data_IF_020198548789
#
_entry.id   IF_020198548789
#
_cell.length_a   1.000
_cell.length_b   1.000
_cell.length_c   1.000
_cell.angle_alpha   90.00
_cell.angle_beta   90.00
_cell.angle_gamma   90.00
#
_symmetry.space_group_name_H-M   'P 1'
#
loop_
_entity.id
_entity.type
_entity.pdbx_description
1 polymer ?
#
# COMPACT_ATOMS: atom_id res chain seq x y z
N UNK A 1 -6.05 -0.23 -15.66
CA UNK A 1 -6.64 -0.48 -14.30
C UNK A 1 -6.55 -1.74 -13.80
N UNK A 2 -5.78 -1.38 -12.75
CA UNK A 2 -5.83 -3.24 -11.65
C UNK A 2 -6.75 -3.01 -10.40
N UNK A 3 -7.00 -4.13 -9.84
CA UNK A 3 -7.52 -4.52 -8.91
C UNK A 3 -6.62 -5.83 -8.60
N UNK A 4 -6.26 -5.94 -7.31
CA UNK A 4 -5.77 -7.00 -6.44
C UNK A 4 -5.63 -6.37 -5.27
N UNK A 5 -5.18 -8.09 -4.41
CA UNK A 5 -5.60 -7.91 -2.51
C UNK A 5 -3.86 -7.60 -2.11
N UNK A 6 -3.99 -7.30 -1.41
CA UNK A 6 -2.39 -6.79 -1.09
C UNK A 6 -1.72 -7.62 -0.83
N UNK A 7 -1.60 -9.33 -0.43
CA UNK A 7 -1.31 -10.56 -0.63
C UNK A 7 -0.35 -10.76 -2.20
N UNK A 8 -1.47 -10.12 -3.26
CA UNK A 8 -1.13 -10.42 -4.39
C UNK A 8 -0.29 -9.58 -5.17
N UNK A 9 -0.79 -8.61 -4.88
CA UNK A 9 0.58 -7.16 -5.01
C UNK A 9 2.07 -7.42 -4.33
N UNK A 10 2.16 -7.87 -3.37
CA UNK A 10 3.15 -7.90 -2.31
C UNK A 10 4.11 -9.27 -3.39
N UNK A 11 3.03 -10.19 -3.71
CA UNK A 11 4.03 -11.33 -4.28
C UNK A 11 4.33 -10.82 -5.34
N UNK A 12 4.04 -10.32 -6.13
CA UNK A 12 3.85 -9.73 -8.01
C UNK A 12 4.95 -8.43 -8.00
N UNK A 13 5.03 -8.11 -6.72
CA UNK A 13 5.61 -6.37 -6.64
C UNK A 13 7.12 -6.51 -7.54
N UNK A 14 7.72 -7.16 -7.46
CA UNK A 14 8.75 -7.42 -8.30
C UNK A 14 9.02 -6.82 -9.83
N UNK A 15 7.70 -7.54 -10.22
CA UNK A 15 7.32 -7.39 -11.86
C UNK A 15 7.01 -5.76 -12.44
N UNK A 16 6.27 -5.15 -11.19
CA UNK A 16 5.94 -3.84 -11.36
C UNK A 16 7.21 -2.59 -11.19
N UNK A 17 8.03 -3.53 -10.21
CA UNK A 17 9.46 -2.21 -9.79
C UNK A 17 10.29 -2.67 -11.23
N UNK A 18 10.25 -4.14 -11.63
CA UNK A 18 11.25 -4.16 -12.72
C UNK A 18 10.75 -3.27 -14.30
N UNK A 19 9.53 -3.57 -14.79
CA UNK A 19 9.03 -2.73 -15.79
C UNK A 19 8.57 -1.48 -15.31
N UNK A 20 8.97 -0.72 -14.57
CA UNK A 20 9.22 1.06 -13.78
C UNK A 20 7.88 1.46 -13.99
N UNK A 21 6.89 0.80 -13.71
CA UNK A 21 4.97 0.80 -13.98
C UNK A 21 4.76 2.25 -12.66
N UNK A 22 4.51 2.79 -13.15
CA UNK A 22 4.05 4.88 -12.74
C UNK A 22 2.61 4.20 -12.74
N UNK A 23 2.12 5.27 -11.80
CA UNK A 23 -0.08 4.49 -11.41
C UNK A 23 -0.28 6.11 -11.75
N UNK A 24 -1.17 6.51 -12.52
CA UNK A 24 -1.86 8.19 -11.74
C UNK A 24 -2.62 8.06 -10.71
N UNK A 25 -3.12 6.82 -9.96
CA UNK A 25 -3.62 7.09 -8.55
C UNK A 25 -3.73 5.18 -8.06
N UNK A 26 -3.40 5.37 -6.98
CA UNK A 26 -3.30 4.11 -6.32
C UNK A 26 -4.04 4.42 -4.99
N UNK A 27 -5.34 3.90 -4.93
CA UNK A 27 -6.12 3.13 -3.74
C UNK A 27 -6.01 2.38 -3.23
N UNK A 28 -5.62 2.77 -1.62
CA UNK A 28 -5.36 1.48 -0.63
C UNK A 28 -6.78 1.46 0.10
N UNK A 29 -7.76 0.31 0.19
CA UNK A 29 -9.14 -0.05 0.86
C UNK A 29 -8.26 -0.74 1.58
N UNK A 30 -9.45 -0.93 2.93
CA UNK A 30 -9.46 -1.53 4.44
C UNK A 30 -7.71 -0.82 4.91
N UNK A 31 -7.23 0.04 5.03
CA UNK A 31 -6.21 0.99 4.95
C UNK A 31 -5.38 0.39 6.53
N UNK A 32 -6.62 -0.19 7.87
CA UNK A 32 -5.97 -0.25 8.74
C UNK A 32 -5.26 -1.63 8.79
N UNK A 33 -5.32 -2.67 7.52
CA UNK A 33 -4.85 -4.30 7.27
C UNK A 33 -3.30 -3.76 7.01
N UNK A 34 -2.56 -2.32 6.74
CA UNK A 34 -1.11 -1.68 6.31
C UNK A 34 -0.62 -0.96 7.57
N UNK A 35 -1.26 -0.99 8.69
CA UNK A 35 -1.38 0.07 9.93
C UNK A 35 -0.13 -0.43 10.78
N UNK A 36 0.47 -1.69 10.40
CA UNK A 36 1.73 -1.80 11.06
C UNK A 36 3.06 -1.95 9.79
N UNK A 37 3.76 -0.41 9.70
CA UNK A 37 4.64 -0.21 8.86
C UNK A 37 5.82 -1.02 8.99
N UNK A 38 5.92 -2.22 9.52
CA UNK A 38 7.29 -2.99 9.76
C UNK A 38 6.58 -4.11 8.53
N UNK A 39 5.26 -4.49 8.37
CA UNK A 39 5.15 -5.79 7.40
C UNK A 39 5.92 -5.25 6.51
N UNK A 40 5.50 -6.14 5.57
CA UNK A 40 6.28 -6.56 4.11
C UNK A 40 4.88 -5.77 3.06
N UNK A 41 3.76 -6.30 3.54
CA UNK A 41 2.53 -5.06 2.97
C UNK A 41 2.62 -3.86 2.50
N UNK A 42 3.01 -3.49 3.77
CA UNK A 42 3.29 -2.02 4.54
C UNK A 42 4.00 -1.13 3.38
N UNK A 43 5.66 -2.55 3.86
CA UNK A 43 6.24 -1.86 3.04
C UNK A 43 5.83 -1.32 1.46
N UNK A 44 5.74 -2.44 0.76
CA UNK A 44 5.75 -3.01 -0.66
C UNK A 44 4.55 -1.44 -0.78
N UNK A 45 3.41 -1.47 -0.56
CA UNK A 45 2.70 -0.12 -1.00
C UNK A 45 2.93 0.94 -0.79
N UNK A 46 3.74 1.52 0.05
CA UNK A 46 4.96 2.33 -0.14
C UNK A 46 5.74 2.67 -1.04
N UNK A 47 5.79 1.36 -1.57
CA UNK A 47 6.96 1.19 -2.83
C UNK A 47 6.11 1.91 -4.46
N UNK A 48 4.90 1.58 -3.89
CA UNK A 48 3.79 2.18 -5.50
C UNK A 48 4.05 3.64 -5.87
N UNK A 49 4.97 3.62 -6.85
CA UNK A 49 4.93 4.82 -7.61
C UNK A 49 3.61 5.31 -8.03
N UNK A 50 3.10 6.12 -7.50
CA UNK A 50 2.03 7.37 -8.55
C UNK A 50 2.00 8.52 -7.75
N UNK A 51 0.86 9.13 -8.73
CA UNK A 51 0.95 10.89 -8.96
C UNK A 51 -0.10 11.13 -7.71
N UNK A 52 -1.08 10.40 -7.31
CA UNK A 52 -2.43 10.61 -6.41
C UNK A 52 -2.29 9.32 -5.41
N UNK A 53 -2.39 9.62 -4.26
CA UNK A 53 -2.81 8.06 -3.24
C UNK A 53 -4.20 8.35 -2.48
N UNK A 54 -4.90 7.89 -2.49
CA UNK A 54 -5.90 7.96 -1.53
C UNK A 54 -6.15 6.61 -0.69
N UNK A 55 -6.35 6.41 0.71
CA UNK A 55 -6.52 5.43 1.71
C UNK A 55 -8.06 5.86 2.07
N UNK A 56 -8.46 4.50 2.16
CA UNK A 56 -9.71 4.36 2.47
C UNK A 56 -9.78 3.34 4.05
N UNK A 57 -10.85 3.43 5.13
CA UNK A 57 -10.23 2.88 6.22
C UNK A 57 -11.86 3.36 6.72
N UNK A 58 -12.34 1.98 7.43
CA UNK A 58 -13.74 2.13 8.18
C UNK A 58 -13.32 2.38 9.70
N UNK A 59 -11.89 2.42 10.53
CA UNK A 59 -11.39 2.85 11.62
C UNK A 59 -9.72 3.74 11.50
N UNK A 60 -10.00 4.38 12.40
CA UNK A 60 -8.31 4.95 12.79
C UNK A 60 -7.55 4.37 12.89
N UNK A 61 -6.56 4.80 11.65
CA UNK A 61 -5.42 4.33 11.34
C UNK A 61 -4.26 4.64 12.61
N UNK A 62 -3.84 5.76 13.07
CA UNK A 62 -3.61 6.44 14.40
C UNK A 62 -4.22 5.77 15.29
N UNK A 63 -3.82 4.42 16.45
CA UNK A 63 -3.54 4.23 17.73
C UNK A 63 -2.12 3.47 17.94
N UNK A 64 -1.22 4.48 18.26
CA UNK A 64 -0.21 4.11 19.23
C UNK A 64 0.69 5.00 19.10
N UNK A 65 0.59 6.38 20.23
CA UNK A 65 1.20 7.29 20.74
C UNK A 65 2.77 5.88 20.94
N UNK A 66 3.82 5.88 19.76
CA UNK A 66 4.59 5.31 20.39
C UNK A 66 5.41 4.55 18.86
N UNK A 67 5.12 5.42 17.33
CA UNK A 67 6.16 5.14 16.87
C UNK A 67 7.33 6.43 16.44
N UNK A 68 8.29 6.43 17.44
CA UNK A 68 9.75 6.90 17.37
C UNK A 68 10.92 5.98 17.27
#
# INVERSE_FOLDING_TARGET
MILTSYSLFQRDFEIYEEEKVKFNYAVLDEAQYIKNFKTKNAIIVKKIESNYRLTLTGTPLENSIGEI
#
